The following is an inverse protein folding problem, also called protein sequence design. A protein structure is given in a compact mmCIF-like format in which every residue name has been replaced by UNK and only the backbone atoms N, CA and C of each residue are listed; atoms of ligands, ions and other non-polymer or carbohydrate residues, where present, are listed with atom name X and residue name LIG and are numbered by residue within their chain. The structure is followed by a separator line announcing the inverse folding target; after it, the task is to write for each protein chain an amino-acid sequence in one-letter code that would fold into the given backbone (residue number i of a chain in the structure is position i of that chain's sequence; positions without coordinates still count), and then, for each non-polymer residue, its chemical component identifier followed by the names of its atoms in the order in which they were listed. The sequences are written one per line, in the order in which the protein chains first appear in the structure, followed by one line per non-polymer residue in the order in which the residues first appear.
data_IF_722091815000
#
_entry.id   IF_722091815000
#
_cell.length_a   1.000
_cell.length_b   1.000
_cell.length_c   1.000
_cell.angle_alpha   90.00
_cell.angle_beta   90.00
_cell.angle_gamma   90.00
#
_symmetry.space_group_name_H-M   'P 1'
#
loop_
_entity.id
_entity.type
_entity.pdbx_description
1 polymer ?
#
# COMPACT_ATOMS: atom_id res chain seq x y z
N UNK A 1 15.93 22.93 8.10
CA UNK A 1 14.53 22.01 8.48
C UNK A 1 14.59 21.57 6.67
N UNK A 2 14.44 22.18 5.45
CA UNK A 2 13.83 22.25 4.43
C UNK A 2 14.92 21.11 3.32
N UNK A 3 15.93 21.04 3.55
CA UNK A 3 17.22 20.38 3.10
C UNK A 3 16.86 19.02 3.80
N UNK A 4 16.86 18.65 4.84
CA UNK A 4 16.05 17.37 5.51
C UNK A 4 15.12 16.92 4.75
N UNK A 5 13.31 17.70 4.83
CA UNK A 5 12.75 17.16 4.24
C UNK A 5 12.90 16.73 2.91
N UNK A 6 13.51 17.52 2.30
CA UNK A 6 13.74 17.26 0.65
C UNK A 6 14.69 15.86 0.59
N UNK A 7 15.36 15.88 1.44
CA UNK A 7 16.12 13.84 1.26
C UNK A 7 15.08 12.91 1.53
N UNK A 8 14.43 13.37 2.82
CA UNK A 8 13.12 12.89 3.43
C UNK A 8 12.16 12.14 2.15
N UNK A 9 11.96 13.10 1.06
CA UNK A 9 10.87 12.94 0.11
C UNK A 9 12.03 12.68 -1.14
N UNK A 10 13.28 12.46 -1.15
CA UNK A 10 13.37 11.74 -2.57
C UNK A 10 13.58 10.50 -2.30
N UNK A 11 14.26 9.91 -0.50
CA UNK A 11 14.09 8.86 -0.29
C UNK A 11 12.89 7.86 -0.05
N UNK A 12 11.82 8.67 0.33
CA UNK A 12 10.68 7.59 -0.13
C UNK A 12 9.88 7.78 -1.35
N UNK A 13 10.50 8.83 -2.12
CA UNK A 13 9.85 8.61 -3.76
C UNK A 13 10.70 7.31 -4.18
N UNK A 14 12.27 7.13 -3.86
CA UNK A 14 12.63 6.29 -4.51
C UNK A 14 12.22 4.58 -3.70
N UNK A 15 11.84 4.48 -2.30
CA UNK A 15 11.49 3.73 -2.03
C UNK A 15 10.14 3.25 -2.49
N UNK A 16 8.82 4.03 -2.73
CA UNK A 16 8.07 3.75 -3.32
C UNK A 16 8.29 3.16 -5.17
N UNK A 17 9.48 4.16 -5.55
CA UNK A 17 9.70 3.03 -7.40
C UNK A 17 10.29 2.05 -7.42
N UNK A 18 11.13 1.31 -5.98
CA UNK A 18 11.52 0.07 -5.62
C UNK A 18 10.64 -0.71 -5.25
N UNK A 19 9.17 -0.49 -4.94
CA UNK A 19 7.96 -1.45 -4.52
C UNK A 19 7.68 -1.88 -5.78
N UNK A 20 6.86 -0.52 -6.73
CA UNK A 20 6.54 -0.59 -7.76
C UNK A 20 7.28 -1.48 -8.66
N UNK A 21 8.56 -1.67 -8.56
CA UNK A 21 9.67 -2.52 -9.38
C UNK A 21 9.94 -3.67 -9.07
N UNK A 22 9.58 -4.02 -7.57
CA UNK A 22 9.39 -5.56 -7.22
C UNK A 22 8.26 -5.89 -7.22
N UNK A 23 6.78 -5.42 -7.19
CA UNK A 23 5.67 -6.02 -7.96
C UNK A 23 5.86 -6.48 -9.11
N UNK A 24 6.12 -5.31 -10.45
CA UNK A 24 6.29 -5.80 -11.28
C UNK A 24 7.05 -6.71 -11.96
N UNK A 25 8.54 -6.85 -11.11
CA UNK A 25 9.67 -8.12 -11.21
C UNK A 25 8.30 -9.71 -10.83
N UNK A 26 7.76 -9.74 -9.72
CA UNK A 26 7.32 -10.13 -9.31
C UNK A 26 6.10 -11.34 -10.14
N UNK A 27 5.73 -10.34 -10.77
CA UNK A 27 4.98 -10.85 -11.78
C UNK A 27 5.49 -11.74 -12.87
N UNK A 28 6.60 -11.06 -13.52
CA UNK A 28 6.86 -11.43 -14.76
C UNK A 28 8.26 -12.83 -13.97
N UNK A 29 8.79 -12.68 -13.34
CA UNK A 29 9.83 -13.27 -13.22
C UNK A 29 9.26 -14.37 -12.05
N UNK A 30 8.49 -14.44 -11.65
CA UNK A 30 8.21 -14.88 -10.62
C UNK A 30 9.04 -15.04 -9.10
N UNK A 31 9.65 -15.67 -8.23
CA UNK A 31 10.74 -15.95 -7.06
C UNK A 31 11.89 -14.42 -7.60
N UNK A 32 11.77 -13.58 -7.52
CA UNK A 32 13.06 -12.54 -7.21
C UNK A 32 13.53 -11.95 -5.31
N UNK A 33 14.71 -12.07 -5.53
CA UNK A 33 15.05 -11.45 -3.55
C UNK A 33 14.19 -10.37 -3.76
N UNK A 34 13.74 -10.07 -2.36
CA UNK A 34 13.21 -8.84 -2.26
C UNK A 34 11.89 -8.71 -2.08
N UNK A 35 11.34 -9.11 -3.71
CA UNK A 35 9.62 -9.89 -3.79
C UNK A 35 8.59 -9.90 -3.66
N UNK A 36 9.43 -11.14 -3.27
CA UNK A 36 8.34 -12.00 -2.42
C UNK A 36 7.50 -11.26 -0.91
N UNK A 37 8.55 -10.69 -0.12
CA UNK A 37 7.98 -10.22 1.21
C UNK A 37 7.48 -8.84 0.68
N UNK A 38 7.68 -7.99 -0.41
CA UNK A 38 6.85 -6.93 -0.82
C UNK A 38 5.30 -7.35 -1.31
N UNK A 39 5.60 -8.33 -1.85
CA UNK A 39 4.08 -8.92 -2.64
C UNK A 39 3.45 -9.26 -1.63
N UNK A 40 3.85 -10.17 -0.37
CA UNK A 40 3.18 -10.71 0.61
C UNK A 40 2.61 -9.67 1.09
N UNK A 41 3.20 -8.62 1.75
CA UNK A 41 2.78 -7.15 2.63
C UNK A 41 1.71 -6.50 1.83
N UNK A 42 1.62 -6.33 0.39
CA UNK A 42 1.06 -5.58 -0.31
C UNK A 42 -0.04 -6.76 -0.65
N UNK A 43 -0.28 -7.94 -0.60
CA UNK A 43 -1.55 -8.73 -0.94
C UNK A 43 -2.05 -8.57 0.57
N UNK A 44 -1.71 -9.16 1.60
CA UNK A 44 -2.02 -8.99 3.05
C UNK A 44 -2.39 -7.80 3.18
N UNK A 45 -2.15 -6.58 3.16
CA UNK A 45 -2.53 -5.13 3.13
C UNK A 45 -3.95 -4.90 1.99
N UNK A 46 -4.15 -5.15 0.93
CA UNK A 46 -5.49 -5.64 0.11
C UNK A 46 -6.52 -6.38 0.22
N UNK A 47 -6.05 -7.76 1.51
CA UNK A 47 -6.74 -8.26 1.64
C UNK A 47 -7.78 -8.25 3.14
N UNK A 48 -7.01 -7.39 3.90
CA UNK A 48 -7.16 -6.40 5.08
C UNK A 48 -8.02 -5.95 4.90
N UNK A 49 -7.95 -4.89 3.57
CA UNK A 49 -8.48 -3.81 2.95
C UNK A 49 -10.53 -4.74 2.33
N UNK A 50 -10.32 -5.81 1.74
CA UNK A 50 -10.86 -6.42 1.09
C UNK A 50 -11.93 -7.03 2.22
N UNK A 51 -11.33 -7.77 3.22
CA UNK A 51 -12.22 -8.12 4.60
C UNK A 51 -13.06 -6.75 5.47
N UNK A 52 -12.22 -6.08 5.53
CA UNK A 52 -12.52 -4.54 6.27
C UNK A 52 -13.73 -3.81 4.79
N UNK A 53 -13.98 -4.55 4.00
CA UNK A 53 -14.48 -3.59 3.12
C UNK A 53 -15.98 -3.66 3.71
N UNK A 54 -16.81 -4.51 3.71
CA UNK A 54 -18.20 -4.94 4.40
C UNK A 54 -17.96 -3.79 5.02
N UNK A 55 -17.00 -3.43 6.51
CA UNK A 55 -16.91 -3.14 7.63
C UNK A 55 -17.28 -1.16 7.42
N UNK A 56 -16.15 -0.95 6.45
CA UNK A 56 -15.75 0.29 5.83
C UNK A 56 -17.24 0.65 5.01
N UNK A 57 -18.05 0.01 3.87
CA UNK A 57 -19.05 0.28 3.70
C UNK A 57 -20.54 0.54 4.88
N UNK A 58 -20.17 -0.01 5.58
CA UNK A 58 -21.02 -0.33 7.24
C UNK A 58 -21.33 1.13 7.88
N UNK A 59 -19.96 1.39 8.07
CA UNK A 59 -19.42 2.57 8.79
C UNK A 59 -19.77 4.08 7.98
N UNK A 60 -19.69 3.85 6.33
CA UNK A 60 -20.06 4.64 5.50
C UNK A 60 -21.94 4.95 5.78
N UNK A 61 -22.40 4.02 5.55
CA UNK A 61 -23.67 3.97 5.60
C UNK A 61 -24.50 4.16 7.08
N UNK A 62 -23.69 3.50 8.46
CA UNK A 62 -24.35 4.68 9.97
C UNK A 62 -23.42 5.92 9.51
N UNK A 63 -22.66 6.41 9.69
CA UNK A 63 -22.11 8.25 9.08
C UNK A 63 -23.41 8.86 8.56
N UNK A 64 -23.62 8.10 7.45
CA UNK A 64 -24.88 8.79 6.43
C UNK A 64 -26.18 8.93 6.89
N UNK A 65 -26.64 7.75 7.57
CA UNK A 65 -27.78 7.84 8.86
C UNK A 65 -27.82 8.89 9.73
N UNK A 66 -26.51 8.87 9.98
CA UNK A 66 -26.00 9.77 11.57
C UNK A 66 -26.16 11.17 11.35
N UNK A 67 -25.68 11.43 9.81
CA UNK A 67 -25.99 13.29 9.31
C UNK A 67 -26.98 14.06 9.21
N UNK A 68 -27.98 13.34 9.52
CA UNK A 68 -29.32 14.21 10.09
C UNK A 68 -29.27 14.71 11.48
#
# INVERSE_FOLDING_TARGET
MDKLNAVIAQLTGLAISLIVLGVAVGIVFGDAPFVGAVLDNVLGFVNTLGDAGLVGLLVAGYLMAKLD
#
